data_IF_494284190698
#
_entry.id   IF_494284190698
#
_cell.length_a   1.000
_cell.length_b   1.000
_cell.length_c   1.000
_cell.angle_alpha   90.00
_cell.angle_beta   90.00
_cell.angle_gamma   90.00
#
_symmetry.space_group_name_H-M   'P 1'
#
loop_
_entity.id
_entity.type
_entity.pdbx_description
1 polymer ?
#
# COMPACT_ATOMS: atom_id res chain seq x y z
N UNK A 1 -1.53 -24.05 6.18
CA UNK A 1 -2.64 -24.17 7.21
C UNK A 1 -2.94 -22.35 6.38
N UNK A 2 -4.15 -22.73 6.15
CA UNK A 2 -5.26 -21.30 5.60
C UNK A 2 -5.36 -20.40 6.99
N UNK A 3 -4.32 -19.16 6.36
CA UNK A 3 -4.46 -18.48 7.71
C UNK A 3 -5.74 -17.48 7.37
N UNK A 4 -6.23 -17.77 8.45
CA UNK A 4 -7.26 -16.88 8.84
C UNK A 4 -6.91 -15.78 9.38
N UNK A 5 -7.71 -14.53 8.69
CA UNK A 5 -7.76 -13.47 8.78
C UNK A 5 -9.24 -12.90 8.35
N UNK A 6 -9.74 -12.01 9.33
CA UNK A 6 -10.45 -11.21 9.20
C UNK A 6 -10.93 -10.20 8.42
N UNK A 7 -9.50 -9.56 8.06
CA UNK A 7 -9.44 -8.68 7.42
C UNK A 7 -7.77 -8.56 6.72
N UNK A 8 -7.41 -7.62 5.40
CA UNK A 8 -6.52 -7.54 5.02
C UNK A 8 -6.22 -5.78 4.56
N UNK A 9 -5.26 -5.83 4.87
CA UNK A 9 -5.39 -4.28 4.26
C UNK A 9 -3.75 -4.14 3.87
N UNK A 10 -4.20 -4.12 2.08
CA UNK A 10 -2.97 -3.46 1.25
C UNK A 10 -2.47 -2.40 1.70
N UNK A 11 -1.22 -1.92 1.28
CA UNK A 11 -0.33 -0.91 1.35
C UNK A 11 0.33 -0.64 -0.02
N UNK A 12 0.62 0.28 -0.37
CA UNK A 12 1.50 0.70 -1.23
C UNK A 12 1.49 2.25 -1.13
N UNK A 13 3.20 2.69 -1.42
CA UNK A 13 3.01 4.04 -1.02
C UNK A 13 4.51 4.04 -1.41
N UNK A 14 4.58 5.82 -1.71
CA UNK A 14 6.02 6.68 -1.91
C UNK A 14 7.21 6.51 -0.79
N UNK A 15 8.25 6.13 -1.61
CA UNK A 15 9.60 6.32 -0.53
C UNK A 15 9.96 6.95 -0.24
N UNK A 16 9.72 8.41 -0.43
CA UNK A 16 9.74 9.33 0.57
C UNK A 16 8.85 9.78 1.29
N UNK A 17 7.63 8.88 1.70
CA UNK A 17 6.52 8.93 2.77
C UNK A 17 6.85 9.99 3.57
N UNK A 18 6.85 10.41 4.39
CA UNK A 18 7.07 10.96 6.01
C UNK A 18 5.87 11.67 6.91
N UNK A 19 4.37 11.42 6.20
CA UNK A 19 3.09 11.68 6.99
C UNK A 19 2.50 10.66 7.65
N UNK A 20 3.21 10.56 8.97
CA UNK A 20 3.13 9.13 10.31
C UNK A 20 1.03 9.75 10.54
N UNK A 21 1.27 11.19 10.64
CA UNK A 21 -0.63 11.83 11.04
C UNK A 21 -1.47 11.64 10.14
N UNK A 22 -1.38 11.63 8.67
CA UNK A 22 -2.28 10.48 7.44
C UNK A 22 -2.24 9.47 7.31
N UNK A 23 -1.06 9.07 8.16
CA UNK A 23 -1.31 7.43 7.63
C UNK A 23 -2.06 6.83 8.83
N UNK A 24 -1.74 7.18 9.73
CA UNK A 24 -2.93 6.62 11.22
C UNK A 24 -4.11 7.59 11.19
N UNK A 25 -4.77 8.18 10.32
CA UNK A 25 -5.84 8.89 10.18
C UNK A 25 -6.46 7.74 9.30
N UNK A 26 -6.27 7.21 8.10
CA UNK A 26 -6.18 6.61 7.19
C UNK A 26 -6.56 4.92 7.68
N UNK A 27 -5.80 4.74 8.34
CA UNK A 27 -5.85 3.75 9.24
C UNK A 27 -7.20 3.24 10.33
N UNK A 28 -7.38 4.24 10.90
CA UNK A 28 -8.22 4.55 12.07
C UNK A 28 -9.70 4.57 11.18
N UNK A 29 -9.10 5.62 10.00
CA UNK A 29 -11.48 5.42 9.32
C UNK A 29 -11.55 4.20 8.71
N UNK A 30 -10.31 3.27 7.90
CA UNK A 30 -10.36 1.51 7.59
C UNK A 30 -11.13 0.99 8.56
N UNK A 31 -10.20 0.85 10.31
CA UNK A 31 -10.87 0.30 11.24
C UNK A 31 -12.39 0.68 12.15
N UNK A 32 -12.48 1.83 11.61
CA UNK A 32 -13.84 2.30 12.15
C UNK A 32 -14.94 1.96 11.38
N UNK A 33 -14.40 1.62 9.94
CA UNK A 33 -15.30 1.36 9.14
C UNK A 33 -15.63 -0.34 9.03
N UNK A 34 -14.53 -1.09 9.31
CA UNK A 34 -14.79 -2.21 9.25
C UNK A 34 -15.28 -2.86 10.98
N UNK A 35 -15.29 -2.02 11.64
CA UNK A 35 -16.26 -2.74 12.80
C UNK A 35 -17.37 -2.23 12.86
N UNK A 36 -18.11 -1.38 12.12
CA UNK A 36 -19.50 -1.19 11.56
C UNK A 36 -19.84 -1.91 11.06
N UNK A 37 -18.54 -2.64 10.63
CA UNK A 37 -19.61 -4.29 10.06
C UNK A 37 -19.59 -5.53 10.55
N UNK A 38 -18.92 -6.06 11.56
CA UNK A 38 -18.61 -6.58 12.54
C UNK A 38 -17.35 -6.16 13.25
N UNK A 39 -17.08 -8.08 13.87
CA UNK A 39 -15.23 -7.99 14.76
C UNK A 39 -14.29 -7.87 13.77
N UNK A 40 -13.13 -7.10 14.59
CA UNK A 40 -11.76 -7.31 13.46
C UNK A 40 -11.03 -8.42 14.41
N UNK A 41 -11.10 -9.46 13.83
CA UNK A 41 -10.26 -10.71 14.19
C UNK A 41 -9.16 -11.12 13.37
N UNK A 42 -7.91 -10.59 14.01
CA UNK A 42 -6.76 -10.70 13.41
C UNK A 42 -6.53 -10.37 12.12
N UNK A 43 -6.48 -8.77 12.09
CA UNK A 43 -6.46 -8.25 11.21
C UNK A 43 -4.79 -8.07 10.44
N UNK A 44 -4.73 -8.03 8.97
CA UNK A 44 -3.21 -8.51 8.66
C UNK A 44 -3.08 -7.43 7.48
N UNK A 45 -1.51 -6.92 7.79
CA UNK A 45 -1.06 -5.87 6.38
C UNK A 45 -0.21 -6.62 5.69
N UNK A 46 -0.64 -6.27 3.76
CA UNK A 46 0.04 -6.72 2.79
C UNK A 46 1.41 -5.43 2.09
N UNK A 47 2.56 -5.18 2.63
CA UNK A 47 3.36 -4.94 1.88
C UNK A 47 4.48 -5.11 1.04
N UNK A 48 4.89 -4.26 0.89
CA UNK A 48 5.71 -4.34 -0.48
C UNK A 48 7.50 -4.40 0.10
N UNK A 49 7.47 -4.36 1.61
CA UNK A 49 8.61 -4.14 2.32
C UNK A 49 9.98 -3.62 1.88
N UNK A 50 9.21 -2.02 0.92
CA UNK A 50 10.14 -1.39 1.02
C UNK A 50 10.91 -0.57 1.84
N UNK A 51 12.73 -0.61 2.23
CA UNK A 51 13.14 -0.08 3.45
C UNK A 51 13.22 1.52 3.17
N UNK A 52 13.28 2.03 4.36
CA UNK A 52 13.42 3.67 5.05
C UNK A 52 14.85 3.73 4.22
N UNK A 53 14.43 5.19 3.70
CA UNK A 53 15.77 5.87 3.38
C UNK A 53 16.59 6.39 4.31
N UNK A 54 17.58 7.01 4.18
CA UNK A 54 18.77 7.51 5.45
C UNK A 54 17.81 8.35 6.62
N UNK A 55 16.71 9.29 6.17
CA UNK A 55 16.07 9.93 6.73
C UNK A 55 14.72 9.53 7.30
N UNK A 56 14.47 8.03 7.09
CA UNK A 56 13.54 7.06 7.81
C UNK A 56 11.95 7.29 7.30
N UNK A 57 12.14 7.69 6.15
CA UNK A 57 11.12 7.77 4.97
C UNK A 57 11.04 6.56 3.92
N UNK A 58 9.75 6.19 4.33
CA UNK A 58 8.96 5.12 3.41
C UNK A 58 7.32 4.91 3.45
N UNK A 59 6.39 4.56 2.70
CA UNK A 59 5.23 4.20 3.29
C UNK A 59 5.31 3.29 3.69
N UNK A 60 5.86 2.25 3.04
CA UNK A 60 5.80 0.53 3.72
C UNK A 60 6.44 0.25 4.89
N UNK A 61 7.66 0.76 5.00
CA UNK A 61 8.59 0.90 6.55
C UNK A 61 7.65 1.79 7.27
N UNK A 62 7.17 2.78 7.78
CA UNK A 62 6.14 3.41 8.45
C UNK A 62 4.99 2.78 8.50
N UNK A 63 4.46 1.74 7.69
CA UNK A 63 3.22 1.07 7.79
C UNK A 63 3.38 0.34 8.59
N UNK A 64 4.65 -0.86 8.31
CA UNK A 64 4.96 -1.95 9.06
C UNK A 64 5.51 -1.84 10.35
N UNK A 65 5.94 -0.69 10.78
CA UNK A 65 6.58 -0.01 12.08
C UNK A 65 4.67 0.19 12.88
N UNK A 66 4.21 0.63 12.65
CA UNK A 66 3.18 0.85 12.64
C UNK A 66 1.89 0.26 13.46
N UNK A 67 1.58 -0.98 12.35
CA UNK A 67 1.06 -2.34 11.93
C UNK A 67 1.64 -3.23 13.38
N UNK A 68 3.37 -3.39 13.73
CA UNK A 68 4.00 -4.02 14.30
C UNK A 68 3.51 -3.21 15.75
N UNK A 69 4.07 -2.15 16.16
CA UNK A 69 3.81 -1.66 17.04
C UNK A 69 2.26 -1.77 17.72
N UNK A 70 1.09 -2.05 17.35
CA UNK A 70 0.16 -2.51 17.73
C UNK A 70 0.13 -4.21 17.91
N UNK A 71 1.14 -5.15 17.77
CA UNK A 71 0.78 -6.21 17.60
C UNK A 71 0.70 -7.26 17.09
N UNK A 72 0.25 -6.45 15.62
CA UNK A 72 -0.64 -7.07 14.21
C UNK A 72 0.52 -7.56 13.51
N UNK A 73 -0.18 -8.78 12.48
CA UNK A 73 0.54 -9.02 11.79
C UNK A 73 0.82 -8.73 10.42
N UNK A 74 1.95 -8.75 9.56
CA UNK A 74 2.46 -8.23 8.51
C UNK A 74 3.34 -9.02 7.85
N UNK A 75 2.57 -9.27 6.56
CA UNK A 75 2.97 -10.18 5.30
C UNK A 75 3.67 -9.46 4.90
N UNK A 76 4.91 -9.31 4.20
CA UNK A 76 5.92 -8.72 3.43
C UNK A 76 5.98 -9.22 1.91
N UNK A 77 6.35 -8.47 1.19
CA UNK A 77 6.54 -9.37 -0.72
C UNK A 77 7.18 -7.89 -1.01
N UNK A 78 8.65 -8.23 -0.76
CA UNK A 78 9.87 -7.45 -1.11
C UNK A 78 9.91 -8.05 -2.92
N UNK A 79 10.60 -6.70 -3.26
CA UNK A 79 10.93 -6.74 -5.25
C UNK A 79 12.25 -7.58 -5.14
N UNK A 80 12.14 -8.64 -6.09
CA UNK A 80 13.36 -9.19 -6.68
C UNK A 80 14.12 -8.34 -7.47
N UNK A 81 15.10 -7.11 -7.03
CA UNK A 81 15.70 -6.64 -7.98
C UNK A 81 17.00 -7.50 -8.96
N UNK A 82 17.57 -8.31 -7.79
CA UNK A 82 18.49 -9.76 -8.67
C UNK A 82 17.83 -10.11 -9.47
N UNK A 83 16.77 -10.87 -9.34
CA UNK A 83 16.45 -11.91 -10.78
C UNK A 83 15.42 -10.73 -11.62
N UNK A 84 15.11 -9.69 -11.40
CA UNK A 84 14.11 -8.78 -11.99
C UNK A 84 14.35 -7.31 -12.52
N UNK A 85 15.38 -6.90 -11.83
CA UNK A 85 15.94 -5.66 -12.21
C UNK A 85 14.83 -5.02 -12.32
N UNK A 86 14.47 -3.63 -13.18
CA UNK A 86 13.44 -2.45 -13.39
C UNK A 86 12.12 -2.87 -13.30
N UNK A 87 11.88 -4.14 -13.72
CA UNK A 87 10.21 -4.92 -13.15
C UNK A 87 9.99 -5.48 -11.76
N UNK A 88 11.03 -5.84 -11.48
CA UNK A 88 10.81 -5.85 -9.89
C UNK A 88 9.65 -5.57 -9.41
N UNK A 89 9.96 -4.21 -9.35
CA UNK A 89 8.92 -3.40 -8.68
C UNK A 89 7.42 -3.76 -8.70
N UNK A 90 7.08 -3.90 -10.10
CA UNK A 90 6.06 -4.10 -10.92
C UNK A 90 5.07 -5.39 -10.71
N UNK A 91 6.05 -6.24 -10.84
CA UNK A 91 5.88 -7.57 -10.71
C UNK A 91 5.29 -8.09 -9.06
N UNK A 92 6.29 -7.65 -8.00
CA UNK A 92 6.30 -7.56 -6.78
C UNK A 92 4.74 -6.98 -6.52
N UNK A 93 4.34 -5.70 -6.98
CA UNK A 93 2.53 -4.76 -6.84
C UNK A 93 1.60 -5.93 -7.03
N UNK A 94 2.13 -6.81 -8.80
CA UNK A 94 0.94 -8.24 -8.86
C UNK A 94 0.74 -8.81 -7.84
N UNK A 95 2.27 -9.41 -7.20
CA UNK A 95 2.37 -10.75 -6.34
C UNK A 95 1.70 -10.07 -5.20
N UNK A 96 1.68 -8.88 -4.76
CA UNK A 96 1.05 -8.34 -3.47
C UNK A 96 -0.32 -8.68 -3.51
N UNK A 97 -1.21 -7.86 -4.57
CA UNK A 97 -2.47 -8.01 -5.03
C UNK A 97 -2.62 -9.67 -5.22
N UNK A 98 -2.34 -10.30 -5.55
CA UNK A 98 -2.48 -11.39 -5.21
C UNK A 98 -2.25 -12.64 -4.46
N UNK A 99 -1.88 -11.89 -3.33
CA UNK A 99 -1.98 -12.36 -1.85
C UNK A 99 -3.11 -11.99 -0.93
N UNK A 100 -3.64 -10.84 -1.33
CA UNK A 100 -4.88 -10.46 -1.10
C UNK A 100 -5.96 -11.31 -1.65
N UNK A 101 -5.77 -10.94 -2.76
CA UNK A 101 -7.16 -11.92 -3.44
C UNK A 101 -7.08 -13.63 -3.19
N UNK A 102 -5.98 -13.90 -2.32
CA UNK A 102 -6.02 -15.24 -1.44
C UNK A 102 -6.77 -15.67 -0.53
N UNK A 103 -6.26 -14.20 0.09
CA UNK A 103 -7.18 -14.17 1.02
C UNK A 103 -8.80 -14.11 1.57
N UNK A 104 -8.90 -12.87 0.31
CA UNK A 104 -10.29 -12.89 -0.20
C UNK A 104 -10.65 -14.23 -0.18
N UNK A 105 -11.00 -14.93 -1.29
CA UNK A 105 -10.69 -16.59 -1.89
C UNK A 105 -10.99 -17.30 -0.13
N UNK A 106 -10.28 -16.97 0.97
CA UNK A 106 -10.94 -18.09 2.13
C UNK A 106 -11.36 -16.82 2.88
N UNK A 107 -12.28 -16.27 2.42
CA UNK A 107 -13.11 -14.95 3.16
C UNK A 107 -12.56 -13.75 3.72
N UNK A 108 -11.53 -13.33 3.74
CA UNK A 108 -11.39 -12.39 4.58
C UNK A 108 -11.27 -10.93 4.02
N UNK A 109 -11.93 -10.33 4.41
CA UNK A 109 -12.52 -8.43 4.08
C UNK A 109 -11.47 -7.77 4.05
N UNK A 110 -11.26 -7.36 2.21
CA UNK A 110 -9.97 -6.37 2.02
C UNK A 110 -10.40 -4.84 1.32
N UNK A 111 -9.19 -4.48 1.85
CA UNK A 111 -8.79 -3.21 1.59
C UNK A 111 -7.59 -2.87 0.91
N UNK A 112 -7.22 -1.58 0.19
CA UNK A 112 -5.95 -1.16 -0.13
C UNK A 112 -5.89 0.45 0.48
N UNK A 113 -4.97 1.44 0.75
CA UNK A 113 -4.32 2.00 0.93
C UNK A 113 -3.10 2.81 0.02
N UNK A 114 -3.34 3.68 -0.92
CA UNK A 114 -2.08 3.98 -2.05
C UNK A 114 -1.56 5.48 -1.03
N UNK A 115 -0.16 5.47 -0.37
CA UNK A 115 -0.03 6.81 -0.14
C UNK A 115 1.32 6.92 -0.94
N UNK A 116 0.29 8.28 -1.97
CA UNK A 116 0.82 8.79 -3.11
C UNK A 116 1.67 10.17 -2.62
N UNK A 117 2.63 10.31 -3.41
CA UNK A 117 3.46 11.68 -3.83
C UNK A 117 4.14 11.52 -5.24
N UNK A 118 4.55 12.99 -5.26
CA UNK A 118 4.92 13.60 -6.69
C UNK A 118 6.30 12.40 -7.09
N UNK A 119 5.93 12.22 -8.05
CA UNK A 119 6.89 11.24 -8.84
C UNK A 119 8.77 12.35 -9.09
N UNK A 120 9.39 11.97 -8.16
CA UNK A 120 11.06 12.83 -7.51
C UNK A 120 12.15 12.12 -8.88
N UNK A 121 11.48 11.16 -9.83
CA UNK A 121 12.69 11.41 -10.82
C UNK A 121 12.94 11.81 -11.47
N UNK A 122 14.10 12.24 -11.45
CA UNK A 122 15.36 13.11 -12.45
C UNK A 122 15.05 12.40 -13.83
N UNK A 123 14.56 13.53 -14.81
CA UNK A 123 14.41 13.58 -16.17
C UNK A 123 13.15 12.74 -16.27
N UNK A 124 12.20 12.39 -15.97
CA UNK A 124 10.97 11.14 -15.32
C UNK A 124 10.46 11.80 -17.35
N UNK A 125 10.05 10.86 -18.28
CA UNK A 125 9.64 10.84 -19.61
C UNK A 125 8.34 11.21 -19.22
N UNK A 126 7.50 11.39 -18.11
CA UNK A 126 6.39 11.39 -17.67
C UNK A 126 6.09 13.01 -16.69
N UNK A 127 6.85 13.50 -16.65
CA UNK A 127 7.15 14.33 -16.10
C UNK A 127 5.81 15.74 -15.66
N UNK A 128 5.72 15.48 -17.40
CA UNK A 128 4.22 16.24 -17.44
C UNK A 128 3.25 15.73 -17.66
N UNK A 129 3.15 14.59 -17.61
CA UNK A 129 1.58 13.71 -17.41
C UNK A 129 1.00 13.98 -15.89
N UNK A 130 -0.48 15.00 -16.40
CA UNK A 130 -1.53 15.11 -15.17
C UNK A 130 -1.92 13.70 -14.52
N UNK A 131 -1.94 13.46 -13.47
CA UNK A 131 -2.97 12.50 -13.14
C UNK A 131 -3.67 13.67 -11.87
N UNK A 132 -4.99 13.42 -12.24
CA UNK A 132 -5.67 14.63 -10.67
C UNK A 132 -6.41 13.45 -10.19
N UNK A 133 -5.81 13.79 -8.57
CA UNK A 133 -6.59 13.07 -7.34
C UNK A 133 -7.06 14.53 -6.75
N UNK A 134 -7.95 14.60 -6.12
CA UNK A 134 -8.86 15.73 -5.69
C UNK A 134 -8.15 16.60 -4.68
N UNK A 135 -7.10 16.42 -4.11
CA UNK A 135 -6.14 17.00 -2.93
C UNK A 135 -5.29 17.58 -4.05
N UNK A 136 -4.37 17.07 -4.64
CA UNK A 136 -3.06 17.34 -5.10
C UNK A 136 -3.00 16.90 -6.82
N UNK A 137 -2.43 18.21 -7.93
CA UNK A 137 -2.28 17.90 -9.30
C UNK A 137 -0.78 17.39 -9.20
N UNK A 138 -1.00 16.44 -10.38
CA UNK A 138 0.29 16.13 -10.76
C UNK A 138 1.05 14.63 -11.51
N UNK A 139 2.11 14.34 -11.43
CA UNK A 139 2.69 12.85 -11.98
C UNK A 139 3.03 12.38 -10.56
N UNK A 140 2.50 11.24 -10.35
CA UNK A 140 2.74 10.79 -9.18
C UNK A 140 3.72 9.02 -9.14
N UNK A 141 3.86 9.04 -7.93
CA UNK A 141 5.01 7.80 -8.29
C UNK A 141 4.77 6.56 -8.68
N UNK A 142 5.55 6.25 -10.09
CA UNK A 142 4.97 4.80 -11.29
C UNK A 142 4.52 3.63 -10.43
N UNK A 143 5.45 3.31 -9.40
CA UNK A 143 5.24 2.14 -8.77
C UNK A 143 3.77 2.04 -7.76
N UNK A 144 3.78 3.04 -6.80
CA UNK A 144 2.62 3.66 -6.34
C UNK A 144 1.27 3.61 -7.14
N UNK A 145 1.21 4.30 -7.82
CA UNK A 145 0.21 4.15 -8.94
C UNK A 145 -0.28 3.07 -9.73
N UNK A 146 0.74 2.62 -10.05
CA UNK A 146 0.98 0.63 -10.89
C UNK A 146 0.29 -0.08 -9.57
N UNK A 147 0.12 0.35 -8.28
CA UNK A 147 -0.09 -0.97 -7.24
C UNK A 147 -1.59 -0.65 -7.37
N UNK A 148 -1.88 0.29 -7.03
CA UNK A 148 -3.44 1.14 -6.96
C UNK A 148 -4.51 0.58 -8.10
N UNK A 149 -3.48 0.89 -9.27
CA UNK A 149 -4.11 0.06 -10.44
C UNK A 149 -4.56 -1.36 -10.50
N UNK A 150 -4.05 -1.75 -10.12
CA UNK A 150 -3.80 -3.36 -10.32
C UNK A 150 -4.74 -3.74 -9.11
N UNK A 151 -4.18 -3.19 -7.52
CA UNK A 151 -5.38 -3.54 -6.85
C UNK A 151 -7.04 -2.80 -7.19
N UNK A 152 -7.30 -1.62 -7.67
CA UNK A 152 -8.62 -1.78 -8.24
C UNK A 152 -9.07 -2.73 -9.24
N UNK A 153 -8.41 -2.76 -10.33
CA UNK A 153 -9.08 -3.86 -11.63
C UNK A 153 -9.13 -5.14 -10.60
N UNK A 154 -8.34 -5.55 -9.86
CA UNK A 154 -8.75 -7.10 -8.92
C UNK A 154 -9.96 -6.60 -7.71
N UNK A 155 -10.78 -5.84 -8.47
CA UNK A 155 -11.89 -5.31 -6.64
C UNK A 155 -11.73 -5.10 -5.98
N UNK A 156 -10.65 -4.53 -5.48
CA UNK A 156 -10.03 -4.71 -4.30
C UNK A 156 -10.10 -2.83 -3.82
N UNK A 157 -10.97 -2.21 -3.04
CA UNK A 157 -11.35 -0.94 -2.64
C UNK A 157 -10.27 -0.28 -2.25
N UNK A 158 -10.04 1.08 -2.83
CA UNK A 158 -8.35 1.47 -2.56
C UNK A 158 -8.83 3.12 -1.83
N UNK A 159 -8.36 3.43 -0.60
CA UNK A 159 -7.94 4.86 -0.26
C UNK A 159 -6.88 5.74 -0.85
N UNK A 160 -7.47 6.46 -1.72
CA UNK A 160 -6.09 7.30 -2.40
C UNK A 160 -5.40 8.34 -0.89
N UNK A 161 -4.67 8.37 -0.86
CA UNK A 161 -3.75 9.44 -0.12
C UNK A 161 -2.78 10.28 -0.64
N UNK A 162 -3.22 11.55 -0.83
CA UNK A 162 -2.04 12.22 -0.92
C UNK A 162 -1.91 13.55 -0.18
N UNK A 163 -0.72 13.72 -0.08
CA UNK A 163 -0.23 14.85 0.92
C UNK A 163 -0.59 15.95 0.36
N UNK A 164 -1.06 17.21 1.13
CA UNK A 164 -1.47 18.55 1.15
C UNK A 164 -0.33 19.39 0.17
#
# INVERSE_FOLDING_TARGET
>A
MALDYSHALLITGSRTWDDEVAMRRVFNEIWTDWAARGPITRPVLVSGHCPADKHGRSADAMAERLWRSASLHVIKIPADWKAHGKKAGLRRNVEMVNAVLRLCEAGTEARAAAFLDLCDKNGCPRANDEQLLPARRGHFSHGTVHCRRVAMAAGISVVDVACA
#
